data_IF_010696447567
#
_entry.id   IF_010696447567
#
_cell.length_a   1.000
_cell.length_b   1.000
_cell.length_c   1.000
_cell.angle_alpha   90.00
_cell.angle_beta   90.00
_cell.angle_gamma   90.00
#
_symmetry.space_group_name_H-M   'P 1'
#
loop_
_entity.id
_entity.type
_entity.pdbx_description
1 polymer ?
#
# COMPACT_ATOMS: atom_id res chain seq x y z
N UNK A 1 -5.92 -15.27 11.01
CA UNK A 1 -5.94 -13.75 11.46
C UNK A 1 -5.29 -12.61 9.62
N UNK A 2 -6.04 -12.37 8.58
CA UNK A 2 -5.33 -12.02 7.66
C UNK A 2 -4.83 -10.69 7.93
N UNK A 3 -3.59 -10.94 8.02
CA UNK A 3 -2.09 -9.94 7.73
C UNK A 3 -1.79 -9.11 6.46
N UNK A 4 -3.16 -8.20 6.55
CA UNK A 4 -2.60 -7.21 5.38
C UNK A 4 -1.44 -6.81 5.81
N UNK A 5 -0.53 -6.75 4.59
CA UNK A 5 0.77 -6.18 4.32
C UNK A 5 0.72 -5.08 3.08
N UNK A 6 1.19 -4.13 3.70
CA UNK A 6 1.75 -2.76 2.81
C UNK A 6 2.51 -3.14 1.88
N UNK A 7 2.33 -2.80 0.37
CA UNK A 7 2.81 -3.26 -0.78
C UNK A 7 4.02 -2.63 -0.74
N UNK A 8 4.67 -1.61 -0.16
CA UNK A 8 5.67 -0.64 -0.20
C UNK A 8 6.90 -1.30 1.19
N UNK A 9 6.42 -1.29 2.04
CA UNK A 9 6.86 -1.44 3.54
C UNK A 9 7.02 -2.99 3.47
N UNK A 10 6.07 -4.13 2.94
CA UNK A 10 5.81 -5.06 3.48
C UNK A 10 5.50 -5.39 4.71
N UNK A 11 5.38 -4.58 5.43
CA UNK A 11 5.48 -4.86 6.85
C UNK A 11 3.52 -4.60 7.24
N UNK A 12 3.56 -5.45 8.66
CA UNK A 12 1.61 -5.79 9.08
C UNK A 12 1.18 -4.44 8.94
N UNK A 13 0.14 -4.26 8.66
CA UNK A 13 -0.55 -2.57 8.62
C UNK A 13 -0.94 -2.92 10.33
N UNK A 14 -1.37 -3.91 10.88
CA UNK A 14 -1.66 -4.49 12.21
C UNK A 14 -1.19 -3.41 13.39
N UNK A 15 -0.08 -3.60 12.68
CA UNK A 15 1.34 -2.90 13.79
C UNK A 15 1.33 -1.54 13.89
N UNK A 16 1.01 -0.70 12.64
CA UNK A 16 1.06 0.59 11.90
C UNK A 16 -0.08 0.88 11.99
N UNK A 17 -0.51 1.88 12.86
CA UNK A 17 -1.76 3.00 12.78
C UNK A 17 -1.99 3.50 11.33
N UNK A 18 -2.98 3.95 10.91
CA UNK A 18 -3.27 4.88 9.89
C UNK A 18 -3.09 3.75 8.38
N UNK A 19 -3.10 2.48 8.26
CA UNK A 19 -3.35 2.43 7.23
C UNK A 19 -4.58 2.59 6.26
N UNK A 20 -3.91 2.89 5.13
CA UNK A 20 -5.58 3.36 4.12
C UNK A 20 -4.88 2.39 3.01
N UNK A 21 -6.64 1.78 2.53
CA UNK A 21 -6.53 0.80 0.99
C UNK A 21 -7.44 1.69 0.14
N UNK A 22 -6.93 1.41 -0.90
CA UNK A 22 -7.45 2.53 -2.22
C UNK A 22 -7.31 1.65 -3.17
N UNK A 23 -8.30 1.45 -4.15
CA UNK A 23 -8.07 1.16 -5.40
C UNK A 23 -6.86 1.91 -6.39
N UNK A 24 -6.36 0.68 -6.85
CA UNK A 24 -5.33 1.64 -7.90
C UNK A 24 -6.28 2.05 -9.06
N UNK A 25 -5.46 3.38 -9.66
CA UNK A 25 -6.23 3.66 -10.69
C UNK A 25 -6.34 2.93 -11.79
N UNK A 26 -6.17 2.01 -11.91
CA UNK A 26 -6.26 0.53 -12.64
C UNK A 26 -7.43 -0.14 -12.68
N UNK A 27 -8.38 0.27 -11.32
CA UNK A 27 -9.00 -0.97 -10.81
C UNK A 27 -9.15 -2.18 -10.48
N UNK A 28 -7.96 -2.65 -10.75
CA UNK A 28 -7.75 -3.80 -11.02
C UNK A 28 -7.07 -4.51 -9.19
N UNK A 29 -6.22 -3.94 -8.99
CA UNK A 29 -6.19 -4.46 -7.79
C UNK A 29 -6.23 -3.09 -6.45
N UNK A 30 -6.40 -3.67 -5.27
CA UNK A 30 -6.32 -3.18 -4.32
C UNK A 30 -4.64 -2.60 -3.44
N UNK A 31 -4.67 -1.19 -3.22
CA UNK A 31 -3.35 -1.26 -2.58
C UNK A 31 -3.76 -0.48 -1.36
N UNK A 32 -2.79 -1.14 -0.55
CA UNK A 32 -2.32 -1.09 1.31
C UNK A 32 -1.18 -0.54 1.42
N UNK A 33 -1.85 0.75 1.82
CA UNK A 33 -0.56 1.45 2.72
C UNK A 33 -0.24 1.94 3.62
N UNK A 34 0.58 1.62 4.79
CA UNK A 34 0.84 1.86 5.98
C UNK A 34 0.36 3.12 6.20
N UNK A 35 0.64 4.22 7.07
CA UNK A 35 0.39 5.41 7.22
C UNK A 35 1.69 5.96 7.85
N UNK A 36 3.34 5.18 7.94
CA UNK A 36 4.28 5.07 7.63
C UNK A 36 4.86 5.69 6.38
N UNK A 37 4.64 4.33 5.34
CA UNK A 37 4.92 4.84 4.02
C UNK A 37 4.36 5.67 3.52
N UNK A 38 3.01 6.45 3.78
CA UNK A 38 2.53 7.47 3.46
C UNK A 38 3.58 9.23 3.91
N UNK A 39 3.94 8.69 5.40
CA UNK A 39 4.56 10.01 5.80
C UNK A 39 6.04 10.42 5.03
N UNK A 40 6.45 9.22 4.81
CA UNK A 40 8.00 9.31 3.40
C UNK A 40 7.55 9.06 2.50
N UNK A 41 6.36 9.19 1.93
CA UNK A 41 5.94 9.08 0.48
C UNK A 41 6.62 8.27 -0.01
N UNK A 42 6.60 6.71 0.16
CA UNK A 42 7.33 5.86 -0.52
C UNK A 42 7.14 5.07 -1.68
N UNK A 43 7.61 4.99 -2.82
CA UNK A 43 7.22 4.59 -4.03
C UNK A 43 6.56 2.91 -3.86
N UNK A 44 5.30 3.39 -4.74
CA UNK A 44 4.99 1.83 -4.52
C UNK A 44 4.39 1.79 -6.09
N UNK A 45 4.91 0.28 -6.28
CA UNK A 45 4.41 0.15 -7.72
C UNK A 45 3.25 -1.32 -7.80
N UNK A 46 2.54 -0.61 -8.65
CA UNK A 46 1.43 -1.81 -8.98
C UNK A 46 1.80 -2.46 -9.91
N UNK A 47 1.27 -4.07 -9.50
CA UNK A 47 1.81 -5.28 -10.62
C UNK A 47 1.69 -5.39 -12.07
N UNK A 48 0.19 -4.84 -11.81
CA UNK A 48 -0.84 -4.79 -12.57
C UNK A 48 -0.38 -3.93 -14.28
N UNK A 49 -0.59 -2.98 -13.25
CA UNK A 49 -0.43 -1.14 -14.60
C UNK A 49 0.86 -0.49 -14.35
N UNK A 50 1.92 -1.27 -13.57
CA UNK A 50 3.50 -0.40 -13.47
C UNK A 50 3.83 0.71 -13.04
N UNK A 51 2.12 1.37 -12.32
CA UNK A 51 2.05 2.73 -11.90
C UNK A 51 3.09 2.48 -10.80
N UNK A 52 4.17 3.59 -10.91
CA UNK A 52 4.65 4.02 -9.62
C UNK A 52 4.36 5.44 -9.26
N UNK A 53 3.60 5.29 -8.03
CA UNK A 53 3.24 6.03 -6.97
C UNK A 53 3.83 6.59 -5.48
N UNK A 54 3.73 7.70 -5.49
CA UNK A 54 4.33 8.05 -3.96
C UNK A 54 3.12 7.73 -2.64
#
# INVERSE_FOLDING_TARGET
>A
MVEKRCTSCNADIVVIPNSVEFACPCGREKIIRCGKCRKISVKYKCKECGFEGP
#
